data_IF_450691189588
#
_entry.id   IF_450691189588
#
_cell.length_a   1.000
_cell.length_b   1.000
_cell.length_c   1.000
_cell.angle_alpha   90.00
_cell.angle_beta   90.00
_cell.angle_gamma   90.00
#
_symmetry.space_group_name_H-M   'P 1'
#
loop_
_entity.id
_entity.type
_entity.pdbx_description
1 polymer ?
#
# COMPACT_ATOMS: atom_id res chain seq x y z
N UNK A 1 5.66 21.37 -4.73
CA UNK A 1 5.67 20.17 -3.63
C UNK A 1 6.37 20.69 -2.28
N UNK A 2 5.91 20.55 -1.30
CA UNK A 2 6.69 21.10 0.25
C UNK A 2 7.45 20.50 0.42
N UNK A 3 8.89 20.48 0.58
CA UNK A 3 9.87 19.18 0.98
C UNK A 3 9.63 19.32 2.64
N UNK A 4 9.34 18.49 3.03
CA UNK A 4 9.19 17.75 4.28
C UNK A 4 10.26 17.30 4.69
N UNK A 5 11.29 17.62 5.59
CA UNK A 5 12.46 17.68 6.05
C UNK A 5 12.36 16.01 6.99
N UNK A 6 13.20 15.61 6.74
CA UNK A 6 13.25 13.79 7.46
C UNK A 6 11.92 12.95 6.98
N UNK A 7 11.45 13.13 5.79
CA UNK A 7 10.45 12.10 5.50
C UNK A 7 10.78 10.98 4.68
N UNK A 8 12.55 11.06 4.26
CA UNK A 8 12.06 10.23 3.54
C UNK A 8 13.10 9.04 4.59
N UNK A 9 13.70 9.73 5.74
CA UNK A 9 14.28 8.62 6.90
C UNK A 9 12.83 8.00 7.61
N UNK A 10 11.77 8.92 7.66
CA UNK A 10 10.64 7.98 7.98
C UNK A 10 9.87 7.25 7.73
N UNK A 11 10.23 7.26 6.18
CA UNK A 11 9.47 6.13 5.37
C UNK A 11 10.21 5.02 4.99
N UNK A 12 11.87 5.13 4.88
CA UNK A 12 12.33 4.03 5.17
C UNK A 12 12.67 3.37 6.04
N UNK A 13 12.41 4.21 7.67
CA UNK A 13 11.91 3.20 8.85
C UNK A 13 10.82 2.45 9.12
N UNK A 14 9.54 2.64 8.29
CA UNK A 14 8.49 2.48 8.64
C UNK A 14 8.31 1.19 7.42
N UNK A 15 8.83 1.55 6.29
CA UNK A 15 8.62 0.38 5.10
C UNK A 15 9.80 -0.82 5.62
N UNK A 16 11.38 -0.68 5.96
CA UNK A 16 11.66 -2.09 6.23
C UNK A 16 10.88 -2.55 8.12
N UNK A 17 10.39 -1.90 8.43
CA UNK A 17 9.42 -2.61 9.90
C UNK A 17 7.91 -3.07 9.25
N UNK A 18 7.84 -2.78 8.16
CA UNK A 18 6.47 -3.09 7.60
C UNK A 18 6.99 -4.69 7.24
N UNK A 19 8.01 -4.77 6.54
CA UNK A 19 8.35 -5.73 5.73
C UNK A 19 8.97 -7.12 6.60
N UNK A 20 9.58 -6.40 7.63
CA UNK A 20 9.71 -7.14 8.76
C UNK A 20 9.17 -8.07 9.71
N UNK A 21 7.97 -7.52 9.85
CA UNK A 21 6.45 -8.08 10.59
C UNK A 21 5.39 -8.26 9.65
N UNK A 22 6.10 -8.04 8.12
CA UNK A 22 5.08 -8.95 7.46
C UNK A 22 3.49 -7.91 7.70
N UNK A 23 3.46 -6.97 7.84
CA UNK A 23 2.21 -6.20 8.24
C UNK A 23 2.38 -4.96 6.69
N UNK A 24 1.21 -4.80 6.70
CA UNK A 24 0.62 -3.39 5.66
C UNK A 24 0.03 -2.28 6.85
N UNK A 25 0.15 -1.07 6.41
CA UNK A 25 -0.49 -0.50 6.94
C UNK A 25 -1.75 0.65 6.00
N UNK A 26 -3.03 0.45 6.93
CA UNK A 26 -4.14 1.07 6.65
C UNK A 26 -4.25 2.96 6.31
N UNK A 27 -4.92 3.34 5.48
CA UNK A 27 -4.85 4.42 5.62
C UNK A 27 -5.85 4.56 4.78
N UNK A 28 -6.62 6.09 5.19
CA UNK A 28 -7.99 7.12 4.21
C UNK A 28 -7.00 7.71 3.33
N UNK A 29 -7.70 7.49 1.15
CA UNK A 29 -6.97 8.00 0.83
C UNK A 29 -8.27 9.24 -0.23
N UNK A 30 -7.76 10.52 -0.12
CA UNK A 30 -9.10 10.81 -0.85
C UNK A 30 -9.66 12.57 0.19
N UNK A 31 -10.30 13.12 -0.63
CA UNK A 31 -10.38 14.49 -0.22
C UNK A 31 -11.97 14.44 0.15
N UNK A 32 -13.15 15.16 -0.29
CA UNK A 32 -14.26 15.46 0.74
C UNK A 32 -15.23 14.43 0.56
N UNK A 33 -14.84 13.30 -0.52
CA UNK A 33 -16.18 12.55 -0.67
C UNK A 33 -15.60 10.48 -0.87
N UNK A 34 -16.55 10.08 -0.41
CA UNK A 34 -16.28 9.20 0.23
C UNK A 34 -14.76 8.52 0.61
N UNK A 35 -14.14 8.86 1.71
CA UNK A 35 -13.01 8.33 2.02
C UNK A 35 -12.63 6.88 1.39
N UNK A 36 -11.36 6.91 0.76
CA UNK A 36 -11.29 5.38 0.47
C UNK A 36 -10.04 4.81 0.96
N UNK A 37 -10.75 3.42 1.74
CA UNK A 37 -9.68 2.80 2.49
C UNK A 37 -8.64 1.89 2.00
N UNK A 38 -7.54 2.18 2.10
CA UNK A 38 -6.37 1.74 1.51
C UNK A 38 -5.25 0.71 2.11
N UNK A 39 -5.13 -0.39 1.44
CA UNK A 39 -3.81 -0.80 2.27
C UNK A 39 -1.98 -0.22 1.60
N UNK A 40 -1.38 0.23 2.07
CA UNK A 40 -0.28 0.54 1.57
C UNK A 40 0.86 -0.98 1.94
N UNK A 41 1.36 -1.38 1.02
CA UNK A 41 1.97 -2.65 0.93
C UNK A 41 3.54 -1.87 0.53
N UNK A 42 4.45 -2.15 1.64
CA UNK A 42 5.65 -2.47 0.97
C UNK A 42 6.25 -3.30 0.26
N UNK A 43 7.00 -2.87 -0.51
CA UNK A 43 7.44 -3.54 -1.58
C UNK A 43 9.45 -3.40 -1.63
N UNK A 44 9.62 -4.26 -1.55
CA UNK A 44 11.03 -4.24 -2.01
C UNK A 44 11.55 -4.50 -3.48
N UNK A 45 12.58 -3.60 -3.64
CA UNK A 45 13.27 -3.74 -4.90
C UNK A 45 13.50 -4.99 -5.29
N UNK A 46 12.96 -5.21 -6.39
CA UNK A 46 13.65 -6.54 -7.17
C UNK A 46 14.53 -6.21 -8.28
N UNK A 47 15.65 -6.57 -8.28
CA UNK A 47 16.50 -6.60 -9.96
C UNK A 47 16.54 -7.81 -10.26
N UNK A 48 16.89 -7.95 -11.80
CA UNK A 48 17.43 -8.57 -12.59
C UNK A 48 18.57 -8.15 -13.51
N UNK A 49 18.94 -9.66 -14.03
CA UNK A 49 20.14 -9.02 -15.26
C UNK A 49 19.70 -7.81 -15.97
N UNK A 50 18.52 -7.59 -16.36
CA UNK A 50 18.43 -6.13 -17.35
C UNK A 50 18.00 -5.33 -16.64
N UNK A 51 18.19 -5.04 -15.28
CA UNK A 51 18.25 -3.85 -14.38
C UNK A 51 16.37 -4.09 -13.44
N UNK A 52 16.20 -3.02 -13.28
CA UNK A 52 15.01 -3.19 -11.86
C UNK A 52 13.82 -3.60 -12.48
N UNK A 53 13.07 -4.45 -12.11
CA UNK A 53 11.89 -5.14 -12.20
C UNK A 53 10.93 -4.57 -11.58
N UNK A 54 10.83 -4.50 -10.01
CA UNK A 54 9.91 -3.97 -9.05
C UNK A 54 10.43 -2.77 -8.41
N UNK A 55 10.30 -1.43 -8.71
CA UNK A 55 10.45 0.01 -7.87
C UNK A 55 10.46 -0.56 -6.37
N UNK A 56 11.42 0.03 -5.69
CA UNK A 56 11.36 0.30 -4.00
C UNK A 56 10.08 1.12 -3.66
N UNK A 57 9.27 1.22 -2.78
CA UNK A 57 7.95 1.66 -2.71
C UNK A 57 7.02 0.67 -1.43
N UNK A 58 5.68 1.89 -1.56
CA UNK A 58 4.73 1.31 -1.33
C UNK A 58 3.37 0.96 -2.41
N UNK A 59 3.32 0.03 -2.85
CA UNK A 59 1.72 -0.39 -3.48
C UNK A 59 0.83 0.14 -2.87
N UNK A 60 -0.11 0.93 -3.46
CA UNK A 60 -1.43 1.36 -2.81
C UNK A 60 -2.53 0.45 -2.97
N UNK A 61 -2.95 -0.62 -2.48
CA UNK A 61 -4.26 -1.44 -2.69
C UNK A 61 -5.62 -0.75 -2.14
N UNK A 62 -6.70 -0.92 -3.27
CA UNK A 62 -7.78 -0.51 -2.19
C UNK A 62 -8.70 -1.57 -1.94
N UNK A 63 -9.35 -1.20 -0.47
CA UNK A 63 -9.74 -2.19 0.12
C UNK A 63 -11.69 -1.62 -0.37
N UNK A 64 -12.13 -2.68 -1.09
CA UNK A 64 -13.60 -2.66 -0.60
C UNK A 64 -13.82 -2.39 0.46
N UNK A 65 -15.36 -1.54 0.58
CA UNK A 65 -16.74 -1.60 1.50
C UNK A 65 -17.41 -2.69 1.31
N UNK A 66 -17.86 -3.16 2.31
CA UNK A 66 -19.27 -3.77 2.09
C UNK A 66 -20.13 -4.01 1.12
N UNK A 67 -20.23 -3.21 0.78
CA UNK A 67 -21.49 -2.92 -0.80
C UNK A 67 -20.57 -3.30 -2.02
N UNK A 68 -19.79 -3.76 -1.96
CA UNK A 68 -18.27 -3.55 -2.76
C UNK A 68 -18.53 -5.06 -3.22
N UNK A 69 -18.24 -6.32 -2.25
CA UNK A 69 -18.33 -7.43 -1.42
C UNK A 69 -19.87 -7.82 -2.13
N UNK A 70 -19.98 -8.82 -3.07
CA UNK A 70 -20.69 -9.74 -3.84
C UNK A 70 -21.44 -11.30 -2.92
N UNK A 71 -22.32 -11.50 -2.29
CA UNK A 71 -22.74 -12.87 -1.92
C UNK A 71 -22.27 -13.48 -2.92
N UNK A 72 -22.23 -15.26 -2.72
CA UNK A 72 -21.81 -16.10 -3.64
C UNK A 72 -23.31 -16.69 -3.64
N UNK A 73 -23.70 -17.04 -4.28
CA UNK A 73 -24.80 -17.80 -4.71
C UNK A 73 -24.42 -19.56 -4.44
N UNK A 74 -24.57 -19.84 -3.57
CA UNK A 74 -24.78 -21.07 -3.24
C UNK A 74 -25.00 -21.92 -4.34
N UNK A 75 -24.11 -22.62 -5.64
CA UNK A 75 -24.76 -23.23 -6.25
C UNK A 75 -25.53 -24.96 -5.99
N UNK A 76 -26.67 -24.02 -6.13
CA UNK A 76 -27.89 -25.30 -6.14
C UNK A 76 -27.34 -26.35 -6.67
#
# INVERSE_FOLDING_TARGET
MQEVIGSTRAFIALHRSMIQLGRFAVAFYGGTTPPRLVALVAQDEIESDGGQVEPPGMNMIYLPYANDIRDIEEAR
#
